data_IF_115802550086
#
_entry.id   IF_115802550086
#
_cell.length_a   1.000
_cell.length_b   1.000
_cell.length_c   1.000
_cell.angle_alpha   90.00
_cell.angle_beta   90.00
_cell.angle_gamma   90.00
#
_symmetry.space_group_name_H-M   'P 1'
#
loop_
_entity.id
_entity.type
_entity.pdbx_description
1 polymer ?
#
# COMPACT_ATOMS: atom_id res chain seq x y z
N UNK A 1 -20.86 -53.69 20.21
CA UNK A 1 -21.26 -53.30 18.40
C UNK A 1 -21.79 -52.19 17.87
N UNK A 2 -22.90 -51.83 18.91
CA UNK A 2 -23.80 -49.81 18.33
C UNK A 2 -22.52 -49.10 18.84
N UNK A 3 -21.77 -48.72 19.94
CA UNK A 3 -20.92 -47.90 20.10
C UNK A 3 -19.67 -47.94 19.24
N UNK A 4 -19.45 -48.96 18.50
CA UNK A 4 -18.20 -48.39 17.78
C UNK A 4 -18.73 -48.03 16.51
N UNK A 5 -19.97 -48.70 16.10
CA UNK A 5 -20.83 -47.88 14.70
C UNK A 5 -21.11 -46.10 14.60
N UNK A 6 -21.23 -46.13 16.25
CA UNK A 6 -21.50 -44.63 15.92
C UNK A 6 -20.11 -43.93 16.01
N UNK A 7 -19.29 -44.09 16.86
CA UNK A 7 -18.02 -43.83 16.80
C UNK A 7 -17.27 -43.84 15.47
N UNK A 8 -17.80 -45.10 14.54
CA UNK A 8 -16.97 -44.84 13.05
C UNK A 8 -18.30 -43.51 12.24
N UNK A 9 -19.25 -43.34 12.79
CA UNK A 9 -20.13 -42.28 12.18
C UNK A 9 -19.85 -41.21 12.60
N UNK A 10 -19.47 -40.78 14.11
CA UNK A 10 -18.64 -39.41 14.40
C UNK A 10 -17.44 -38.78 13.54
N UNK A 11 -16.71 -40.29 13.50
CA UNK A 11 -15.46 -39.76 12.99
C UNK A 11 -15.81 -39.64 11.28
N UNK A 12 -16.69 -40.69 10.51
CA UNK A 12 -16.40 -39.85 9.20
C UNK A 12 -17.64 -38.63 9.15
N UNK A 13 -18.35 -38.25 9.60
CA UNK A 13 -19.17 -36.49 10.09
C UNK A 13 -18.20 -36.23 10.03
N UNK A 14 -17.21 -36.12 11.06
CA UNK A 14 -16.18 -34.88 11.40
C UNK A 14 -14.88 -35.27 10.05
N UNK A 15 -14.49 -35.76 9.57
CA UNK A 15 -14.09 -36.34 8.63
C UNK A 15 -14.77 -35.57 7.20
N UNK A 16 -16.33 -35.52 6.88
CA UNK A 16 -17.09 -34.79 6.13
C UNK A 16 -17.07 -33.39 6.16
N UNK A 17 -17.22 -33.02 7.60
CA UNK A 17 -16.77 -31.44 8.00
C UNK A 17 -15.92 -30.61 7.66
N UNK A 18 -14.50 -31.07 7.52
CA UNK A 18 -13.00 -30.89 7.35
C UNK A 18 -13.17 -30.53 5.45
N UNK A 19 -14.02 -31.24 4.51
CA UNK A 19 -13.63 -30.96 3.36
C UNK A 19 -14.12 -29.76 3.28
N UNK A 20 -15.44 -29.48 4.01
CA UNK A 20 -16.08 -27.94 3.35
C UNK A 20 -16.04 -26.67 3.96
N UNK A 21 -14.19 -26.88 4.48
CA UNK A 21 -13.91 -25.51 5.41
C UNK A 21 -12.55 -24.82 3.92
N UNK A 22 -13.35 -24.64 2.95
CA UNK A 22 -12.32 -24.09 1.68
C UNK A 22 -12.61 -23.29 1.93
N UNK A 23 -11.44 -22.47 3.15
CA UNK A 23 -10.95 -20.99 3.40
C UNK A 23 -10.66 -20.13 2.18
N UNK A 24 -11.88 -19.68 1.95
CA UNK A 24 -12.14 -18.51 1.03
C UNK A 24 -11.34 -17.18 1.35
N UNK A 25 -9.88 -17.03 0.55
CA UNK A 25 -9.31 -15.77 1.50
C UNK A 25 -9.39 -14.93 0.44
N UNK A 26 -9.71 -13.69 0.44
CA UNK A 26 -9.50 -13.08 -0.38
C UNK A 26 -8.55 -11.41 -0.42
N UNK A 27 -7.98 -11.37 -1.36
CA UNK A 27 -7.04 -10.29 -1.52
C UNK A 27 -7.34 -8.66 -2.67
N UNK A 28 -7.24 -7.82 -1.86
CA UNK A 28 -7.06 -6.72 -3.38
C UNK A 28 -6.27 -6.33 -3.84
N UNK A 29 -6.21 -5.63 -4.53
CA UNK A 29 -5.46 -5.23 -5.81
C UNK A 29 -4.50 -3.93 -5.44
N UNK A 30 -3.17 -3.79 -5.61
CA UNK A 30 -2.86 -2.51 -4.84
C UNK A 30 -2.46 -1.70 -5.81
N UNK A 31 -2.11 -2.30 -7.11
CA UNK A 31 -1.55 -1.45 -8.19
C UNK A 31 -2.47 -0.74 -8.85
N UNK A 32 -2.35 0.86 -9.37
CA UNK A 32 -2.94 1.12 -10.42
C UNK A 32 -3.25 0.10 -11.74
N UNK A 33 -2.97 -0.59 -11.95
CA UNK A 33 -3.17 -1.79 -12.97
C UNK A 33 -2.49 -2.82 -13.07
N UNK A 34 -3.09 -3.89 -12.56
CA UNK A 34 -2.43 -5.24 -12.31
C UNK A 34 -2.41 -6.45 -13.47
N UNK A 35 -1.82 -7.37 -13.96
CA UNK A 35 -1.95 -8.30 -14.56
C UNK A 35 -2.29 -9.54 -14.04
N UNK A 36 -3.25 -10.12 -14.06
CA UNK A 36 -3.18 -11.98 -14.07
C UNK A 36 -2.66 -12.89 -15.40
N UNK A 37 -2.16 -13.16 -14.72
CA UNK A 37 -1.25 -14.03 -15.74
C UNK A 37 -1.79 -15.76 -16.13
N UNK A 38 -1.48 -16.43 -17.37
CA UNK A 38 -1.73 -17.79 -17.46
C UNK A 38 -0.66 -18.23 -16.61
N UNK A 39 -0.07 -18.16 -16.27
CA UNK A 39 1.27 -18.87 -15.54
C UNK A 39 2.27 -18.12 -14.34
N UNK A 40 3.20 -18.81 -13.32
CA UNK A 40 3.52 -17.82 -12.41
C UNK A 40 5.18 -17.71 -13.11
N UNK A 41 4.96 -16.79 -14.21
CA UNK A 41 6.07 -16.41 -15.09
C UNK A 41 5.79 -15.10 -15.61
N UNK A 42 6.62 -13.99 -15.23
CA UNK A 42 6.54 -12.90 -16.12
C UNK A 42 6.36 -12.62 -17.82
N UNK A 43 6.77 -13.56 -18.20
CA UNK A 43 6.50 -13.61 -19.85
C UNK A 43 5.19 -14.88 -20.14
N UNK A 44 4.70 -14.68 -19.39
CA UNK A 44 3.91 -15.82 -19.71
C UNK A 44 2.55 -14.48 -20.28
N UNK A 45 1.39 -15.00 -20.92
CA UNK A 45 0.10 -14.33 -21.83
C UNK A 45 -0.54 -14.00 -20.29
N UNK A 46 -1.08 -12.18 -20.36
CA UNK A 46 -1.85 -11.69 -20.01
C UNK A 46 -3.38 -12.41 -20.03
N UNK A 47 -4.19 -12.92 -18.84
CA UNK A 47 -5.09 -13.36 -19.33
C UNK A 47 -6.46 -12.27 -19.13
N UNK A 48 -5.97 -11.67 -17.66
CA UNK A 48 -6.99 -10.20 -17.73
C UNK A 48 -6.24 -9.11 -17.17
N UNK A 49 -6.38 -7.83 -16.85
CA UNK A 49 -6.20 -6.47 -16.41
C UNK A 49 -7.19 -6.13 -15.36
N UNK A 50 -6.98 -5.89 -14.21
CA UNK A 50 -7.32 -5.75 -13.00
C UNK A 50 -7.19 -4.41 -12.46
N UNK A 51 -7.70 -3.58 -12.09
CA UNK A 51 -7.87 -2.27 -11.21
C UNK A 51 -7.50 -2.38 -9.70
N UNK A 52 -7.05 -1.26 -9.02
CA UNK A 52 -6.74 -0.71 -7.63
C UNK A 52 -8.32 -0.98 -7.35
N UNK A 53 -8.27 -2.04 -5.77
CA UNK A 53 -8.83 -1.96 -5.12
C UNK A 53 -9.80 -3.54 -5.79
N UNK A 54 -9.62 -3.97 -6.79
CA UNK A 54 -10.12 -4.87 -7.05
C UNK A 54 -10.34 -6.07 -5.96
N UNK A 55 -11.61 -6.87 -5.70
CA UNK A 55 -11.49 -8.25 -4.73
C UNK A 55 -11.72 -9.22 -5.75
N UNK A 56 -10.22 -10.18 -5.26
CA UNK A 56 -9.82 -11.39 -5.79
C UNK A 56 -9.86 -12.31 -4.99
N UNK A 57 -10.66 -13.55 -5.83
CA UNK A 57 -11.05 -14.76 -4.42
C UNK A 57 -9.43 -15.69 -4.53
N UNK A 58 -8.75 -16.14 -4.09
CA UNK A 58 -7.42 -16.86 -3.50
C UNK A 58 -7.91 -18.18 -3.63
N UNK A 59 -7.42 -18.84 -4.81
CA UNK A 59 -7.96 -20.67 -4.84
C UNK A 59 -6.20 -21.29 -4.14
N UNK A 60 -5.10 -20.60 -4.22
CA UNK A 60 -3.92 -20.90 -3.52
C UNK A 60 -2.57 -19.89 -3.84
N UNK A 61 -1.60 -20.45 -3.45
CA UNK A 61 -0.42 -20.07 -3.29
C UNK A 61 1.13 -20.69 -3.48
N UNK A 62 1.44 -20.13 -4.64
CA UNK A 62 2.90 -20.95 -5.55
C UNK A 62 3.72 -19.74 -5.41
N UNK A 63 4.43 -20.02 -4.28
CA UNK A 63 5.92 -18.62 -3.72
C UNK A 63 5.57 -17.53 -4.02
N UNK A 64 6.05 -16.62 -4.79
CA UNK A 64 5.74 -15.42 -4.92
C UNK A 64 3.98 -15.13 -5.57
N UNK A 65 3.74 -16.46 -6.35
CA UNK A 65 2.23 -15.87 -7.15
C UNK A 65 1.39 -16.69 -6.37
N UNK A 66 -0.09 -15.94 -6.44
CA UNK A 66 -1.15 -16.25 -6.04
C UNK A 66 -1.70 -16.98 -6.99
N UNK A 67 -2.53 -17.57 -6.73
CA UNK A 67 -3.84 -18.55 -7.66
C UNK A 67 -4.78 -17.80 -7.50
N UNK A 68 -5.59 -16.98 -7.89
CA UNK A 68 -6.37 -16.09 -8.01
C UNK A 68 -8.11 -16.19 -9.32
N UNK A 69 -8.83 -16.34 -8.67
CA UNK A 69 -10.21 -16.40 -9.49
C UNK A 69 -10.93 -15.21 -8.97
N UNK A 70 -11.15 -14.80 -10.53
CA UNK A 70 -12.05 -13.73 -10.94
C UNK A 70 -13.25 -13.92 -11.91
N UNK A 71 -14.43 -14.20 -10.84
CA UNK A 71 -15.33 -14.57 -11.45
C UNK A 71 -15.06 -16.01 -12.50
N UNK A 72 -15.51 -15.63 -13.64
CA UNK A 72 -14.99 -17.28 -14.45
C UNK A 72 -13.86 -17.10 -15.26
N UNK A 73 -12.42 -16.25 -14.73
CA UNK A 73 -11.92 -16.64 -15.21
C UNK A 73 -10.30 -16.70 -14.21
N UNK A 74 -9.63 -17.72 -14.01
CA UNK A 74 -8.58 -18.07 -13.64
C UNK A 74 -6.91 -17.46 -14.30
N UNK A 75 -5.62 -16.81 -13.18
CA UNK A 75 -4.58 -17.20 -13.54
C UNK A 75 -3.95 -16.85 -12.05
N UNK A 76 -3.00 -16.63 -12.04
CA UNK A 76 -1.91 -16.19 -11.65
C UNK A 76 -1.47 -14.59 -11.39
N UNK A 77 -1.55 -14.02 -10.12
CA UNK A 77 -1.09 -12.45 -9.46
C UNK A 77 0.06 -12.92 -8.70
N UNK A 78 0.95 -11.65 -8.76
CA UNK A 78 2.64 -11.94 -8.15
C UNK A 78 1.83 -11.23 -6.66
N UNK A 79 2.41 -11.99 -5.61
CA UNK A 79 1.85 -11.12 -4.50
C UNK A 79 2.57 -9.79 -4.05
N UNK A 80 3.13 -9.40 -4.93
CA UNK A 80 3.86 -7.94 -4.06
C UNK A 80 2.58 -6.76 -4.74
N UNK A 81 2.03 -6.88 -5.64
CA UNK A 81 0.65 -6.49 -6.12
C UNK A 81 -0.88 -6.72 -5.45
N UNK A 82 -0.71 -7.21 -4.60
CA UNK A 82 -1.80 -7.42 -3.92
C UNK A 82 -1.70 -7.89 -2.46
N UNK A 83 -2.85 -7.29 -1.75
CA UNK A 83 -2.84 -7.58 -0.33
C UNK A 83 -4.31 -7.66 0.14
N UNK A 84 -4.23 -8.64 1.82
CA UNK A 84 -5.72 -8.52 2.17
C UNK A 84 -6.28 -7.38 2.75
N UNK A 85 -5.62 -5.67 3.17
CA UNK A 85 -6.34 -4.55 3.12
C UNK A 85 -6.99 -4.15 1.89
N UNK A 86 -8.07 -3.05 1.70
CA UNK A 86 -8.12 -2.82 0.66
C UNK A 86 -6.58 -1.32 0.43
N UNK A 87 -6.57 -0.85 -0.26
CA UNK A 87 -5.75 0.30 -0.79
C UNK A 87 -6.58 1.48 -0.11
N UNK A 88 -5.63 2.35 0.66
CA UNK A 88 -6.35 3.42 1.02
C UNK A 88 -6.78 4.42 0.19
N UNK A 89 -7.68 4.54 0.11
CA UNK A 89 -8.22 5.77 -1.27
C UNK A 89 -7.65 7.08 -0.43
N UNK A 90 -6.66 7.38 -1.66
CA UNK A 90 -5.99 8.73 -1.54
C UNK A 90 -7.36 9.94 -1.48
N UNK A 91 -7.74 9.81 0.15
CA UNK A 91 -8.32 11.35 0.48
C UNK A 91 -6.82 12.11 0.55
N UNK A 92 -7.21 13.36 -0.03
CA UNK A 92 -6.43 14.49 0.04
C UNK A 92 -6.58 15.10 1.64
N UNK A 93 -5.96 14.44 2.43
CA UNK A 93 -5.81 14.83 4.21
C UNK A 93 -5.80 16.07 3.73
N UNK A 94 -5.36 17.13 2.97
CA UNK A 94 -5.50 18.32 3.28
C UNK A 94 -6.46 18.71 2.33
N UNK A 95 -7.45 19.02 2.89
CA UNK A 95 -8.55 20.60 2.68
C UNK A 95 -7.83 21.38 3.80
N UNK A 96 -7.55 22.22 2.60
CA UNK A 96 -7.49 23.81 2.97
C UNK A 96 -7.94 24.43 4.55
N UNK A 97 -8.95 23.85 4.57
CA UNK A 97 -9.61 24.25 6.00
C UNK A 97 -9.30 23.31 7.27
N UNK A 98 -8.15 22.61 6.95
CA UNK A 98 -8.03 21.73 8.15
C UNK A 98 -6.74 22.74 8.81
N UNK A 99 -7.52 24.14 9.44
CA UNK A 99 -6.90 25.16 10.00
C UNK A 99 -5.92 24.57 11.45
N UNK A 100 -5.78 23.13 11.84
CA UNK A 100 -5.49 22.61 12.73
C UNK A 100 -4.61 21.88 12.71
N UNK A 101 -3.46 21.57 11.86
CA UNK A 101 -2.24 20.49 12.02
C UNK A 101 -1.67 21.44 13.60
N UNK A 102 -1.80 20.63 14.37
CA UNK A 102 -1.23 20.96 15.85
C UNK A 102 -0.28 21.21 15.48
N UNK A 103 0.92 22.41 16.36
CA UNK A 103 2.09 22.39 15.77
C UNK A 103 2.34 21.27 16.90
N UNK A 104 3.39 20.38 16.67
CA UNK A 104 3.29 19.32 17.44
C UNK A 104 4.36 18.19 16.19
N UNK A 105 4.68 18.58 15.09
CA UNK A 105 5.41 17.85 14.11
C UNK A 105 7.06 18.71 14.47
N UNK A 106 7.46 17.71 15.31
CA UNK A 106 8.86 18.32 15.76
C UNK A 106 9.55 19.11 15.19
N UNK A 107 9.49 20.14 15.86
CA UNK A 107 11.17 21.06 15.30
C UNK A 107 12.05 20.24 16.08
N UNK A 108 12.62 19.49 15.22
CA UNK A 108 14.07 18.83 15.47
C UNK A 108 15.14 19.72 15.73
N UNK A 109 15.27 20.29 16.70
CA UNK A 109 15.56 20.81 17.83
C UNK A 109 16.58 19.82 18.28
N UNK A 110 17.80 19.30 18.16
CA UNK A 110 18.96 19.31 18.00
C UNK A 110 19.93 18.38 18.22
N UNK A 111 20.10 17.96 17.00
CA UNK A 111 22.04 17.47 16.60
C UNK A 111 23.14 18.73 16.73
N UNK A 112 22.57 19.99 15.79
CA UNK A 112 23.53 20.48 15.60
C UNK A 112 23.97 21.60 17.01
N UNK A 113 22.60 21.88 18.16
CA UNK A 113 22.54 22.77 18.64
C UNK A 113 23.52 22.58 20.15
N UNK A 114 23.54 21.24 20.12
CA UNK A 114 24.31 20.70 21.29
C UNK A 114 26.18 20.63 21.10
N UNK A 115 26.20 19.98 19.77
CA UNK A 115 27.66 20.79 19.39
C UNK A 115 27.95 22.17 19.18
N UNK A 116 27.12 23.24 18.75
CA UNK A 116 27.26 24.40 18.24
C UNK A 116 27.56 25.20 20.01
N UNK A 117 26.58 24.43 20.77
CA UNK A 117 27.07 25.18 22.52
C UNK A 117 28.34 24.87 23.17
N UNK A 118 28.77 23.82 22.46
CA UNK A 118 29.77 23.07 23.03
C UNK A 118 31.38 23.91 22.74
N UNK A 119 30.88 24.66 21.32
CA UNK A 119 32.08 25.76 20.78
C UNK A 119 31.66 26.93 21.14
N UNK A 120 31.03 27.25 22.10
CA UNK A 120 30.79 28.83 22.39
C UNK A 120 30.28 29.20 21.43
N UNK A 121 29.27 29.47 20.75
CA UNK A 121 28.22 30.86 20.05
C UNK A 121 27.22 30.84 20.66
N UNK A 122 27.99 32.53 20.20
CA UNK A 122 27.23 33.60 21.09
C UNK A 122 26.01 34.14 20.99
N UNK A 123 25.07 34.58 21.27
CA UNK A 123 23.74 35.26 20.73
C UNK A 123 23.86 36.29 19.76
N UNK A 124 24.79 36.59 19.37
CA UNK A 124 25.35 37.49 18.61
C UNK A 124 25.67 36.50 16.82
N UNK A 125 26.07 35.35 17.15
CA UNK A 125 26.87 34.68 16.02
C UNK A 125 25.73 33.81 15.60
N UNK A 126 24.42 33.38 16.61
CA UNK A 126 23.41 32.97 16.09
C UNK A 126 23.17 34.06 14.81
N UNK A 127 22.88 35.51 15.42
CA UNK A 127 22.36 36.57 14.56
C UNK A 127 22.83 36.65 13.23
N UNK A 128 23.82 36.26 12.93
CA UNK A 128 24.83 36.52 11.82
C UNK A 128 24.39 35.28 10.78
N UNK A 129 24.49 34.05 11.57
CA UNK A 129 24.19 32.70 10.84
C UNK A 129 22.22 32.74 10.08
N UNK A 130 22.00 33.40 11.12
CA UNK A 130 20.12 33.46 10.63
C UNK A 130 19.46 34.08 9.49
N UNK A 131 20.46 35.01 8.65
CA UNK A 131 20.31 35.93 7.98
C UNK A 131 20.49 34.72 6.57
N UNK A 132 21.31 33.68 6.56
CA UNK A 132 21.54 32.83 5.21
C UNK A 132 20.84 31.45 5.28
N UNK A 133 20.10 31.33 6.35
CA UNK A 133 19.21 29.89 6.92
C UNK A 133 17.67 30.27 7.03
N UNK A 134 17.57 31.38 5.68
CA UNK A 134 15.75 32.10 5.47
C UNK A 134 15.16 30.73 4.41
N UNK A 135 14.95 29.74 5.47
CA UNK A 135 13.66 28.71 4.62
C UNK A 135 13.15 29.22 3.40
N UNK A 136 12.95 29.15 2.36
CA UNK A 136 12.55 29.65 1.33
C UNK A 136 10.56 29.40 1.12
N UNK A 137 9.95 30.07 2.09
CA UNK A 137 8.69 29.57 2.50
C UNK A 137 7.71 29.58 0.62
N UNK A 138 8.75 30.48 0.39
CA UNK A 138 7.95 30.67 -0.86
C UNK A 138 7.77 29.61 -2.07
N UNK A 139 9.09 29.23 -2.20
CA UNK A 139 9.75 27.62 -2.77
C UNK A 139 8.45 26.61 -2.36
N UNK A 140 8.59 26.14 -1.60
CA UNK A 140 7.11 25.61 -0.47
C UNK A 140 5.92 25.69 -0.94
N UNK A 141 5.71 26.65 -0.86
CA UNK A 141 4.20 27.77 -1.46
C UNK A 141 3.76 26.92 -2.45
N UNK A 142 5.10 27.41 -3.85
CA UNK A 142 5.39 26.81 -5.23
C UNK A 142 4.98 25.52 -5.23
N UNK A 143 5.71 24.94 -4.23
CA UNK A 143 5.65 23.16 -4.63
C UNK A 143 4.38 22.34 -4.29
N UNK A 144 3.58 23.24 -3.44
CA UNK A 144 2.45 22.94 -2.46
C UNK A 144 1.22 23.19 -3.18
N UNK A 145 1.58 23.94 -4.24
CA UNK A 145 0.28 24.18 -5.23
C UNK A 145 0.20 24.10 -6.52
N UNK A 146 1.18 22.38 -6.70
CA UNK A 146 0.82 21.45 -7.65
C UNK A 146 0.47 20.70 -7.31
N UNK A 147 -1.10 21.04 -7.49
CA UNK A 147 -1.88 19.56 -7.35
C UNK A 147 -2.13 19.01 -9.27
N UNK A 148 -1.85 17.50 -8.63
CA UNK A 148 -1.89 16.73 -10.28
C UNK A 148 -3.12 15.90 -10.63
N UNK A 149 -4.06 16.64 -11.22
CA UNK A 149 -5.07 15.69 -11.39
C UNK A 149 -4.62 14.05 -11.71
N UNK A 150 -5.21 13.12 -11.41
CA UNK A 150 -5.47 11.87 -11.89
C UNK A 150 -5.21 11.32 -12.91
N UNK A 151 -5.44 11.92 -14.02
CA UNK A 151 -5.44 12.06 -15.54
C UNK A 151 -3.93 11.78 -16.02
N UNK A 152 -3.24 13.27 -15.49
CA UNK A 152 -2.59 13.82 -15.81
C UNK A 152 -1.42 12.28 -15.17
N UNK A 153 -1.60 12.03 -13.82
CA UNK A 153 -0.98 11.02 -13.13
C UNK A 153 -1.01 9.50 -13.99
N UNK A 154 -2.19 9.48 -14.83
CA UNK A 154 -2.32 8.19 -16.02
C UNK A 154 -1.66 8.45 -17.11
N UNK A 155 -1.33 9.36 -17.42
CA UNK A 155 -1.01 9.84 -19.00
C UNK A 155 1.09 9.45 -18.50
N UNK A 156 1.07 10.09 -17.72
CA UNK A 156 2.74 10.28 -17.23
C UNK A 156 2.94 8.78 -17.04
N UNK A 157 1.91 8.05 -16.19
CA UNK A 157 2.62 6.41 -16.50
C UNK A 157 1.94 5.44 -17.81
N UNK A 158 1.62 6.36 -18.28
CA UNK A 158 1.39 5.63 -19.65
C UNK A 158 2.72 5.78 -20.89
N UNK A 159 3.54 7.12 -20.44
CA UNK A 159 4.47 6.95 -20.99
C UNK A 159 4.05 8.26 -22.08
N UNK A 160 2.92 8.82 -22.07
CA UNK A 160 3.21 9.64 -22.98
C UNK A 160 3.32 11.18 -22.09
N UNK A 161 4.49 11.75 -22.47
CA UNK A 161 4.91 13.01 -22.28
C UNK A 161 3.91 13.82 -22.29
N UNK A 162 4.06 14.93 -21.08
CA UNK A 162 3.23 16.24 -20.97
C UNK A 162 2.89 16.97 -22.01
#
# INVERSE_FOLDING_TARGET
MKKHIVLLAVLVANMLYAAAVCAEQFYYVQSVKAKILSAPSFRSKVVAEVGMGQKLDMKGREGIWIKVANGNKEGYVSSLLVSTHPPLQKRGFIKANDAEIKMGVRRRSSAFASAAAARGLTKEDRMRADTEERVDYTALGRMEALSFSDDEVTQFAEGSKP
#
